data_IF_983216827621
#
_entry.id   IF_983216827621
#
_cell.length_a   1.000
_cell.length_b   1.000
_cell.length_c   1.000
_cell.angle_alpha   90.00
_cell.angle_beta   90.00
_cell.angle_gamma   90.00
#
_symmetry.space_group_name_H-M   'P 1'
#
loop_
_entity.id
_entity.type
_entity.pdbx_description
1 polymer ?
#
# COMPACT_ATOMS: atom_id res chain seq x y z
N UNK A 1 5.91 -34.89 3.90
CA UNK A 1 5.65 -33.75 4.74
C UNK A 1 4.25 -32.70 4.46
N UNK A 2 3.70 -32.58 4.44
CA UNK A 2 1.85 -32.03 4.86
C UNK A 2 2.11 -30.99 4.12
N UNK A 3 1.56 -29.94 2.78
CA UNK A 3 1.94 -28.47 2.64
C UNK A 3 1.67 -27.64 3.63
N UNK A 4 0.77 -27.34 4.66
CA UNK A 4 0.89 -26.52 5.16
C UNK A 4 1.69 -26.58 6.65
N UNK A 5 2.82 -27.74 6.71
CA UNK A 5 3.89 -27.47 7.26
C UNK A 5 4.78 -26.96 6.52
N UNK A 6 5.23 -27.03 5.27
CA UNK A 6 6.39 -26.25 4.69
C UNK A 6 6.12 -24.61 4.69
N UNK A 7 4.77 -24.05 4.37
CA UNK A 7 4.47 -22.71 4.40
C UNK A 7 4.73 -22.13 5.66
N UNK A 8 4.42 -23.04 7.33
CA UNK A 8 4.87 -22.57 8.77
C UNK A 8 6.18 -22.34 8.56
N UNK A 9 7.04 -23.25 8.13
CA UNK A 9 8.34 -22.94 8.69
C UNK A 9 9.33 -21.71 7.80
N UNK A 10 9.07 -21.52 6.51
CA UNK A 10 9.06 -20.73 5.61
C UNK A 10 8.73 -18.90 5.76
N UNK A 11 7.35 -19.35 6.42
CA UNK A 11 6.78 -17.50 7.19
C UNK A 11 7.93 -17.49 8.63
N UNK A 12 8.30 -18.59 9.25
CA UNK A 12 8.82 -18.19 10.68
C UNK A 12 10.23 -17.80 10.26
N UNK A 13 10.84 -18.77 9.02
CA UNK A 13 12.22 -18.45 8.83
C UNK A 13 12.48 -17.05 8.26
N UNK A 14 10.90 -16.05 7.54
CA UNK A 14 11.03 -14.96 6.64
C UNK A 14 11.10 -14.23 7.82
N UNK A 15 10.40 -14.08 9.27
CA UNK A 15 9.86 -13.38 9.97
C UNK A 15 11.62 -13.52 10.81
N UNK A 16 11.94 -14.68 11.20
CA UNK A 16 13.43 -14.50 11.94
C UNK A 16 14.23 -13.84 11.08
N UNK A 17 14.56 -14.05 10.30
CA UNK A 17 15.48 -13.34 8.98
C UNK A 17 15.18 -11.73 8.68
N UNK A 18 13.84 -11.39 8.75
CA UNK A 18 13.63 -9.70 9.07
C UNK A 18 14.22 -9.57 10.42
N UNK A 19 14.07 -10.18 11.77
CA UNK A 19 14.29 -9.78 12.69
C UNK A 19 15.74 -9.69 13.17
N UNK A 20 16.66 -10.67 12.01
CA UNK A 20 18.15 -10.41 12.08
C UNK A 20 18.51 -9.13 11.40
N UNK A 21 17.77 -8.89 10.49
CA UNK A 21 18.25 -7.65 9.62
C UNK A 21 17.96 -6.29 10.64
N UNK A 22 16.75 -6.14 11.13
CA UNK A 22 15.60 -5.10 12.04
C UNK A 22 16.54 -5.16 13.27
N UNK A 23 17.96 -6.32 13.92
CA UNK A 23 18.88 -5.98 14.98
C UNK A 23 19.72 -5.37 14.33
N UNK A 24 20.08 -5.71 13.14
CA UNK A 24 21.74 -5.18 12.14
C UNK A 24 21.53 -4.15 11.93
N UNK A 25 20.32 -3.35 11.48
CA UNK A 25 20.06 -2.11 11.52
C UNK A 25 20.47 -1.22 12.51
N UNK A 26 19.59 -1.31 13.75
CA UNK A 26 19.70 -0.94 15.12
C UNK A 26 20.78 -0.93 15.94
N UNK A 27 21.94 -2.56 15.52
CA UNK A 27 22.97 -2.11 16.14
C UNK A 27 24.28 -1.43 15.42
N UNK A 28 24.10 -1.27 14.12
CA UNK A 28 25.11 -0.23 13.51
C UNK A 28 24.74 1.61 13.34
N UNK A 29 23.23 1.79 14.72
CA UNK A 29 23.09 3.43 14.69
C UNK A 29 23.37 3.86 15.66
N UNK A 30 23.83 4.88 16.06
CA UNK A 30 24.24 5.28 16.98
C UNK A 30 23.58 5.95 17.27
N UNK A 31 22.53 5.76 18.84
CA UNK A 31 21.24 6.51 19.34
C UNK A 31 20.80 8.41 19.20
N UNK A 32 22.09 8.62 19.03
CA UNK A 32 22.69 9.99 18.37
C UNK A 32 22.44 10.47 16.80
N UNK A 33 23.07 10.08 16.51
CA UNK A 33 23.21 9.90 15.00
C UNK A 33 21.27 10.05 14.75
N UNK A 34 20.57 8.89 15.13
CA UNK A 34 19.19 8.64 14.52
C UNK A 34 18.76 9.82 15.38
N UNK A 35 18.85 10.87 16.16
CA UNK A 35 17.99 11.92 16.89
C UNK A 35 18.02 12.85 15.91
N UNK A 36 19.64 12.84 15.38
CA UNK A 36 19.99 14.25 15.00
C UNK A 36 19.36 13.96 13.79
N UNK A 37 19.78 13.15 12.65
CA UNK A 37 18.58 12.55 11.34
C UNK A 37 17.12 12.88 11.97
N UNK A 38 16.21 12.72 12.74
CA UNK A 38 15.06 13.16 12.88
C UNK A 38 14.66 14.85 12.54
N UNK A 39 15.95 15.57 13.67
CA UNK A 39 15.84 16.77 13.75
C UNK A 39 16.30 17.66 12.36
N UNK A 40 16.98 16.87 11.33
CA UNK A 40 17.99 17.65 10.40
C UNK A 40 16.82 17.54 9.11
N UNK A 41 15.23 17.07 8.97
CA UNK A 41 14.60 17.17 7.86
C UNK A 41 13.93 18.80 7.41
N UNK A 42 14.38 19.30 6.63
CA UNK A 42 14.05 20.54 6.65
C UNK A 42 12.32 20.16 6.39
N UNK A 43 11.53 21.37 6.78
CA UNK A 43 9.83 20.60 6.57
C UNK A 43 9.65 20.80 5.21
N UNK A 44 10.04 21.77 4.13
CA UNK A 44 9.84 21.87 2.89
C UNK A 44 10.45 20.25 2.29
N UNK A 45 11.34 19.48 2.72
CA UNK A 45 11.13 18.01 1.79
C UNK A 45 9.99 17.41 2.12
N UNK A 46 9.25 16.99 3.51
CA UNK A 46 8.11 16.48 3.92
C UNK A 46 6.77 17.20 3.29
N UNK A 47 6.91 18.39 3.11
CA UNK A 47 5.99 18.76 2.03
C UNK A 47 5.53 18.32 0.47
N UNK A 48 7.46 18.34 0.10
CA UNK A 48 7.69 17.84 -1.04
C UNK A 48 6.98 16.62 -1.38
N UNK A 49 7.87 15.86 -0.28
CA UNK A 49 6.87 13.84 -0.39
C UNK A 49 5.40 14.06 -0.53
N UNK A 50 4.89 14.56 0.65
CA UNK A 50 3.50 14.58 0.79
C UNK A 50 3.02 15.14 -0.48
N UNK A 51 3.30 16.25 -1.34
CA UNK A 51 2.77 16.88 -2.58
C UNK A 51 2.42 15.34 -3.62
N UNK A 52 4.06 15.57 -3.69
CA UNK A 52 4.53 14.52 -4.20
C UNK A 52 3.70 12.91 -4.69
N UNK A 53 3.14 12.53 -3.48
CA UNK A 53 2.75 11.21 -3.07
C UNK A 53 0.86 12.05 -3.73
N UNK A 54 0.69 12.65 -3.11
CA UNK A 54 -0.37 12.77 -3.82
C UNK A 54 -0.60 13.39 -5.78
N UNK A 55 0.01 13.75 -5.65
CA UNK A 55 0.09 13.92 -7.47
C UNK A 55 0.16 12.46 -7.75
N UNK A 56 1.00 11.71 -7.71
CA UNK A 56 1.55 10.44 -8.16
C UNK A 56 0.22 9.70 -7.76
N UNK A 57 -0.83 9.69 -7.07
CA UNK A 57 -2.27 9.17 -6.93
C UNK A 57 -3.39 9.96 -7.67
N UNK A 58 -3.24 11.92 -8.00
CA UNK A 58 -3.99 11.93 -9.24
C UNK A 58 -3.92 11.14 -10.33
N UNK A 59 -2.37 11.50 -10.96
CA UNK A 59 -2.08 10.85 -12.08
C UNK A 59 -2.27 9.30 -11.98
N UNK A 60 -2.86 8.44 -11.20
CA UNK A 60 -3.04 7.45 -10.89
C UNK A 60 -4.65 7.24 -11.41
N UNK A 61 -4.99 7.89 -10.65
CA UNK A 61 -6.68 8.45 -10.96
C UNK A 61 -6.96 8.63 -12.16
N UNK A 62 -6.62 9.45 -12.84
CA UNK A 62 -6.42 9.94 -14.29
C UNK A 62 -6.64 8.50 -15.18
N UNK A 63 -5.05 8.28 -15.45
CA UNK A 63 -5.20 6.55 -16.06
C UNK A 63 -5.79 5.92 -15.94
N UNK A 64 -6.23 5.21 -14.27
CA UNK A 64 -7.20 4.29 -14.10
C UNK A 64 -8.79 4.92 -14.91
N UNK A 65 -9.25 6.32 -14.80
CA UNK A 65 -10.38 6.57 -15.49
C UNK A 65 -10.06 6.51 -16.86
N UNK A 66 -9.25 7.00 -17.26
CA UNK A 66 -8.64 6.64 -19.20
C UNK A 66 -9.31 5.31 -19.54
N UNK A 67 -8.81 4.41 -18.65
CA UNK A 67 -8.42 2.77 -18.98
C UNK A 67 -9.67 2.54 -19.13
N UNK A 68 -10.37 2.75 -17.50
CA UNK A 68 -12.07 2.45 -16.92
C UNK A 68 -12.85 3.11 -17.87
N UNK A 69 -12.89 4.08 -18.53
CA UNK A 69 -13.92 4.74 -19.36
C UNK A 69 -14.59 3.63 -20.61
N UNK A 70 -14.14 2.23 -21.15
CA UNK A 70 -15.04 1.57 -21.99
C UNK A 70 -15.80 1.00 -21.16
N UNK A 71 -15.74 0.60 -19.96
CA UNK A 71 -16.20 -0.10 -19.10
C UNK A 71 -17.36 0.54 -17.95
N UNK A 72 -16.97 1.85 -17.40
CA UNK A 72 -17.92 2.39 -16.72
C UNK A 72 -17.23 3.86 -16.83
N UNK A 73 -17.97 4.94 -17.06
CA UNK A 73 -17.68 6.63 -17.15
C UNK A 73 -17.89 7.03 -15.44
N UNK A 74 -16.50 6.69 -14.93
CA UNK A 74 -16.49 7.40 -13.45
C UNK A 74 -15.41 8.43 -13.48
N UNK A 75 -16.36 9.62 -12.76
CA UNK A 75 -15.93 10.38 -12.55
C UNK A 75 -14.57 10.71 -11.58
N UNK A 76 -13.31 11.52 -11.73
CA UNK A 76 -12.13 11.36 -11.47
C UNK A 76 -11.91 11.86 -10.24
N UNK A 77 -13.16 12.31 -9.43
CA UNK A 77 -13.14 12.45 -7.61
C UNK A 77 -13.42 11.07 -6.85
N UNK A 78 -14.40 10.59 -7.59
CA UNK A 78 -14.88 9.20 -6.96
C UNK A 78 -13.75 8.32 -7.23
N UNK A 79 -12.93 8.13 -8.41
CA UNK A 79 -11.80 7.28 -8.13
C UNK A 79 -10.46 7.63 -7.35
N UNK A 80 -10.42 8.70 -7.34
CA UNK A 80 -9.46 9.32 -6.46
C UNK A 80 -9.31 9.26 -4.82
N UNK A 81 -10.59 9.22 -4.95
CA UNK A 81 -10.83 8.58 -3.21
C UNK A 81 -10.69 7.11 -3.12
N UNK A 82 -11.47 6.74 -4.14
CA UNK A 82 -11.27 5.08 -3.83
C UNK A 82 -10.04 4.76 -3.78
N UNK A 83 -8.84 4.98 -4.88
CA UNK A 83 -7.94 4.94 -4.86
C UNK A 83 -7.01 5.05 -3.60
N UNK A 84 -7.51 6.29 -3.05
CA UNK A 84 -6.95 6.71 -1.82
C UNK A 84 -7.15 5.83 -0.86
N UNK A 85 -8.33 5.06 -0.83
CA UNK A 85 -9.08 4.76 0.67
C UNK A 85 -8.40 3.31 0.30
N UNK A 86 -8.52 2.78 -0.72
CA UNK A 86 -7.58 1.59 -1.57
C UNK A 86 -6.24 1.69 -1.08
N UNK A 87 -5.82 2.29 -1.39
CA UNK A 87 -3.86 2.73 -1.21
C UNK A 87 -3.80 2.51 0.70
N UNK A 88 -4.47 3.44 1.15
CA UNK A 88 -4.09 3.55 2.99
C UNK A 88 -4.76 2.28 3.56
N UNK A 89 -6.01 1.21 2.88
CA UNK A 89 -6.10 -0.21 3.35
C UNK A 89 -5.08 -0.80 3.14
N UNK A 90 -4.06 -0.97 1.83
CA UNK A 90 -2.76 -1.62 1.95
C UNK A 90 -1.92 -1.74 2.59
N UNK A 91 -1.42 0.13 2.78
CA UNK A 91 -0.37 0.03 3.94
C UNK A 91 -1.12 -0.46 5.55
N UNK A 92 -2.17 -0.28 6.02
CA UNK A 92 -2.46 -0.78 7.57
C UNK A 92 -3.04 -2.17 7.73
N UNK A 93 -3.69 -2.86 6.10
CA UNK A 93 -4.22 -4.15 6.46
C UNK A 93 -3.13 -5.06 5.90
N UNK A 94 -2.60 -6.15 6.63
CA UNK A 94 -1.79 -6.89 6.11
C UNK A 94 -2.63 -8.06 5.47
N UNK A 95 -2.09 -8.61 3.93
CA UNK A 95 -2.37 -9.46 2.94
C UNK A 95 -3.20 -8.73 1.97
N UNK A 96 -2.47 -7.12 1.15
CA UNK A 96 -3.19 -6.82 0.04
C UNK A 96 -4.57 -6.74 0.27
N UNK A 97 -5.43 -6.14 1.64
CA UNK A 97 -6.94 -6.19 0.96
C UNK A 97 -7.43 -4.87 0.58
N UNK A 98 -6.28 -4.09 0.37
CA UNK A 98 -6.52 -2.87 -0.59
C UNK A 98 -7.27 -3.45 -2.18
N UNK A 99 -7.22 -4.74 -2.27
CA UNK A 99 -7.11 -5.05 -3.95
C UNK A 99 -8.84 -5.95 -3.50
N UNK A 100 -9.47 -6.32 -2.22
CA UNK A 100 -10.42 -6.14 -1.56
C UNK A 100 -11.54 -5.27 -2.01
N UNK A 101 -10.96 -3.67 -1.27
CA UNK A 101 -11.58 -2.76 -1.68
C UNK A 101 -12.11 -2.28 -3.09
N UNK A 102 -11.08 -2.62 -3.92
CA UNK A 102 -11.57 -2.27 -5.37
C UNK A 102 -12.55 -3.37 -5.66
N UNK A 103 -12.30 -4.68 -5.32
CA UNK A 103 -13.29 -5.68 -5.98
C UNK A 103 -14.72 -5.45 -5.17
N UNK A 104 -14.62 -5.01 -4.25
CA UNK A 104 -16.30 -4.53 -3.61
C UNK A 104 -16.58 -3.14 -4.32
N UNK A 105 -15.79 -2.34 -4.87
CA UNK A 105 -16.41 -0.84 -5.46
C UNK A 105 -16.87 -1.47 -6.62
N UNK A 106 -16.26 -2.24 -7.55
CA UNK A 106 -16.68 -2.57 -8.35
C UNK A 106 -18.28 -3.42 -8.27
N UNK A 107 -18.38 -4.73 -7.58
CA UNK A 107 -18.92 -5.23 -6.83
C UNK A 107 -20.72 -4.63 -6.86
N UNK A 108 -20.38 -3.88 -5.96
CA UNK A 108 -21.30 -2.91 -5.34
C UNK A 108 -21.84 -1.64 -6.49
N UNK A 109 -21.17 -1.50 -7.57
CA UNK A 109 -21.74 -0.81 -8.10
C UNK A 109 -22.18 -1.39 -9.87
N UNK A 110 -21.89 -2.51 -9.99
CA UNK A 110 -21.90 -3.47 -11.17
C UNK A 110 -23.01 -4.68 -10.88
N UNK A 111 -23.48 -4.43 -9.63
CA UNK A 111 -23.93 -5.85 -9.25
C UNK A 111 -23.94 -7.27 -9.52
N UNK A 112 -22.70 -7.77 -9.86
CA UNK A 112 -21.83 -8.70 -11.07
C UNK A 112 -22.13 -9.54 -9.25
N UNK A 113 -22.27 -10.84 -9.54
CA UNK A 113 -22.45 -11.97 -8.79
C UNK A 113 -20.49 -12.07 -8.58
N UNK A 114 -20.42 -12.50 -7.40
CA UNK A 114 -19.21 -12.94 -7.07
C UNK A 114 -18.66 -14.20 -7.44
N UNK A 115 -19.05 -14.67 -8.04
CA UNK A 115 -18.46 -15.85 -8.66
C UNK A 115 -17.84 -15.94 -9.99
N UNK A 116 -17.04 -14.59 -10.31
CA UNK A 116 -16.53 -14.90 -11.44
C UNK A 116 -14.88 -13.80 -11.54
N UNK A 117 -14.51 -13.68 -10.46
CA UNK A 117 -13.67 -12.81 -9.71
C UNK A 117 -12.26 -13.46 -9.45
#
# INVERSE_FOLDING_TARGET
MSPRRKRQVFNVLGIALSGIFVYFCFHSLDGQDLRKAFLLPKPWWLLGVVLLNFLLMALRALLWSGLLRPLAALPFWTLFDVLHIGYMANNLLPLKAGEFFRASFVAKKWNLRYTQV
#
